data_IF_406561017992
#
_entry.id   IF_406561017992
#
_cell.length_a   1.000
_cell.length_b   1.000
_cell.length_c   1.000
_cell.angle_alpha   90.00
_cell.angle_beta   90.00
_cell.angle_gamma   90.00
#
_symmetry.space_group_name_H-M   'P 1'
#
loop_
_entity.id
_entity.type
_entity.pdbx_description
1 polymer ?
#
# COMPACT_ATOMS: atom_id res chain seq x y z
N UNK A 1 -15.82 -15.15 23.53
CA UNK A 1 -16.00 -14.73 22.44
C UNK A 1 -15.97 -13.50 21.51
N UNK A 2 -15.30 -12.46 22.28
CA UNK A 2 -15.12 -11.10 22.27
C UNK A 2 -13.47 -10.59 21.84
N UNK A 3 -12.96 -11.38 21.91
CA UNK A 3 -11.93 -10.56 21.63
C UNK A 3 -11.86 -10.37 19.84
N UNK A 4 -12.66 -11.38 19.52
CA UNK A 4 -12.29 -11.09 17.34
C UNK A 4 -12.94 -9.82 16.71
N UNK A 5 -14.08 -9.80 17.31
CA UNK A 5 -14.97 -8.51 16.88
C UNK A 5 -14.39 -7.14 16.71
N UNK A 6 -13.85 -7.08 17.71
CA UNK A 6 -12.74 -5.66 18.24
C UNK A 6 -12.06 -6.13 17.32
N UNK A 7 -11.18 -7.07 16.78
CA UNK A 7 -10.20 -7.06 16.04
C UNK A 7 -10.32 -7.05 14.48
N UNK A 8 -11.49 -7.38 14.20
CA UNK A 8 -12.22 -7.24 13.00
C UNK A 8 -12.55 -5.94 12.79
N UNK A 9 -13.07 -4.82 13.98
CA UNK A 9 -13.51 -3.58 13.75
C UNK A 9 -12.47 -3.01 13.59
N UNK A 10 -11.22 -2.84 14.14
CA UNK A 10 -10.18 -2.12 13.95
C UNK A 10 -9.60 -2.17 12.93
N UNK A 11 -9.90 -3.63 12.35
CA UNK A 11 -9.24 -3.75 10.46
C UNK A 11 -10.23 -3.15 9.79
N UNK A 12 -11.30 -3.14 10.18
CA UNK A 12 -12.64 -2.19 9.00
C UNK A 12 -11.76 -0.92 9.13
N UNK A 13 -12.04 0.08 10.03
CA UNK A 13 -11.51 0.69 10.29
C UNK A 13 -10.53 1.69 9.37
N UNK A 14 -9.63 0.31 9.41
CA UNK A 14 -8.35 0.91 8.62
C UNK A 14 -8.30 0.44 7.65
N UNK A 15 -8.81 -0.19 7.06
CA UNK A 15 -9.06 -0.58 5.89
C UNK A 15 -9.70 0.75 4.98
N UNK A 16 -10.82 1.10 5.46
CA UNK A 16 -11.69 2.41 5.38
C UNK A 16 -10.87 3.90 5.15
N UNK A 17 -9.81 4.03 6.03
CA UNK A 17 -8.88 4.64 6.21
C UNK A 17 -8.55 4.45 5.00
N UNK A 18 -7.57 3.55 4.62
CA UNK A 18 -6.62 2.71 3.69
C UNK A 18 -7.09 3.40 2.53
N UNK A 19 -8.33 3.14 1.86
CA UNK A 19 -9.15 2.85 0.92
C UNK A 19 -9.18 4.59 0.15
N UNK A 20 -9.24 5.09 1.24
CA UNK A 20 -9.53 6.73 0.95
C UNK A 20 -8.20 7.31 0.42
N UNK A 21 -7.14 6.73 1.65
CA UNK A 21 -6.10 7.26 1.16
C UNK A 21 -5.08 7.01 -0.16
N UNK A 22 -5.00 7.78 -0.85
CA UNK A 22 -3.91 7.59 -2.13
C UNK A 22 -2.69 7.42 -1.59
N UNK A 23 -2.03 6.51 -1.69
CA UNK A 23 -0.35 6.07 -1.34
C UNK A 23 0.40 7.21 -2.31
N UNK A 24 1.18 8.17 -2.20
CA UNK A 24 1.86 8.45 -3.42
C UNK A 24 3.21 8.29 -3.41
N UNK A 25 4.30 7.09 -4.26
CA UNK A 25 5.37 7.30 -3.78
C UNK A 25 5.92 7.66 -4.70
N UNK A 26 7.03 8.23 -4.59
CA UNK A 26 8.44 9.57 -5.33
C UNK A 26 8.98 8.34 -5.45
N UNK A 27 9.49 7.77 -6.99
CA UNK A 27 10.32 7.45 -7.62
C UNK A 27 11.02 8.11 -8.44
N UNK A 28 13.03 7.96 -7.94
CA UNK A 28 13.33 8.35 -8.94
C UNK A 28 13.45 8.01 -10.57
N UNK A 29 13.37 8.82 -11.82
CA UNK A 29 13.03 8.33 -13.05
C UNK A 29 14.19 8.80 -13.90
N UNK A 30 14.60 7.56 -14.62
CA UNK A 30 15.17 7.43 -15.40
C UNK A 30 15.39 8.21 -16.93
N UNK A 31 16.27 8.39 -17.70
CA UNK A 31 16.38 9.38 -19.08
C UNK A 31 15.61 7.69 -19.74
N UNK A 32 14.34 8.15 -20.51
CA UNK A 32 13.62 7.18 -21.58
C UNK A 32 12.34 6.72 -20.40
N UNK A 33 11.92 7.20 -19.71
CA UNK A 33 10.17 7.14 -19.21
C UNK A 33 10.22 5.69 -18.38
N UNK A 34 11.45 5.04 -17.77
CA UNK A 34 11.52 4.15 -16.52
C UNK A 34 12.04 4.41 -15.41
N UNK A 35 11.27 4.11 -14.39
CA UNK A 35 11.66 4.15 -12.79
C UNK A 35 13.34 3.65 -12.70
N UNK A 36 14.56 4.44 -12.25
CA UNK A 36 15.40 3.77 -11.67
C UNK A 36 15.50 2.91 -10.66
N UNK A 37 14.38 2.16 -10.10
CA UNK A 37 14.16 1.08 -9.57
C UNK A 37 12.47 0.56 -9.39
N UNK A 38 12.59 -1.10 -9.16
CA UNK A 38 11.17 -0.96 -9.06
C UNK A 38 10.85 -0.64 -7.55
N UNK A 39 9.77 0.18 -7.71
CA UNK A 39 8.84 0.17 -6.53
C UNK A 39 7.84 -1.14 -6.34
N UNK A 40 8.70 -1.73 -4.50
CA UNK A 40 7.93 -2.84 -4.34
C UNK A 40 7.14 -2.66 -3.56
N UNK A 41 6.64 -3.62 -2.35
CA UNK A 41 6.10 -3.80 -1.14
C UNK A 41 6.74 -3.32 -0.41
N UNK A 42 8.17 -2.90 0.17
CA UNK A 42 9.05 -2.15 1.06
C UNK A 42 8.63 -0.96 0.69
N UNK A 43 8.94 -0.22 -0.29
CA UNK A 43 8.46 1.33 -0.48
C UNK A 43 7.22 1.78 -0.21
N UNK A 44 6.39 0.67 -0.67
CA UNK A 44 4.86 1.02 -0.22
C UNK A 44 4.41 1.12 1.31
N UNK A 45 5.25 -0.28 2.34
CA UNK A 45 4.72 -0.74 3.08
C UNK A 45 5.51 1.06 4.12
N UNK A 46 7.10 1.37 3.46
CA UNK A 46 7.36 2.60 4.54
C UNK A 46 6.70 3.73 4.11
N UNK A 47 5.82 4.07 2.70
CA UNK A 47 5.18 4.95 2.11
C UNK A 47 3.64 5.17 3.51
N UNK A 48 3.39 3.92 3.47
CA UNK A 48 2.04 3.64 4.16
C UNK A 48 2.18 4.17 6.01
N UNK A 49 3.07 3.42 6.29
CA UNK A 49 3.49 3.56 7.66
C UNK A 49 4.18 5.03 8.00
N UNK A 50 4.20 5.64 6.97
CA UNK A 50 5.07 7.06 7.03
C UNK A 50 3.33 8.20 7.22
N UNK A 51 2.53 7.57 6.43
CA UNK A 51 1.32 8.32 5.59
C UNK A 51 0.13 8.07 7.23
N UNK A 52 0.22 7.00 7.25
CA UNK A 52 -0.99 6.47 8.60
C UNK A 52 -0.46 6.37 9.96
N UNK A 53 1.32 6.17 10.01
CA UNK A 53 2.49 6.47 11.23
C UNK A 53 1.36 4.87 11.90
N UNK A 54 1.30 3.63 11.13
CA UNK A 54 0.87 2.66 11.47
C UNK A 54 1.70 1.45 10.88
N UNK A 55 2.30 0.43 11.52
CA UNK A 55 2.98 -0.88 10.78
C UNK A 55 2.11 -1.69 10.25
N UNK A 56 2.77 -1.66 8.93
CA UNK A 56 1.66 -2.78 8.17
C UNK A 56 3.00 -3.27 7.50
N UNK A 57 2.53 -4.47 7.74
CA UNK A 57 3.96 -5.23 7.14
C UNK A 57 3.72 -5.70 5.79
N UNK A 58 5.00 -6.00 5.01
CA UNK A 58 4.88 -5.86 3.61
C UNK A 58 4.41 -7.14 3.16
N UNK A 59 3.94 -8.32 4.13
CA UNK A 59 3.90 -9.71 3.83
C UNK A 59 2.33 -9.36 3.50
N UNK A 60 1.78 -8.13 3.87
CA UNK A 60 0.31 -8.57 4.28
C UNK A 60 -0.21 -7.64 2.61
N UNK A 61 0.49 -6.89 1.85
CA UNK A 61 0.67 -6.04 0.86
C UNK A 61 0.87 -7.13 -0.63
N UNK A 62 0.09 -7.18 -1.05
CA UNK A 62 -0.15 -8.24 -2.49
C UNK A 62 -0.10 -7.00 -3.46
N UNK A 63 1.04 -7.22 -4.05
CA UNK A 63 1.50 -6.31 -5.19
C UNK A 63 1.38 -7.26 -6.78
N UNK A 64 0.38 -7.54 -7.52
CA UNK A 64 0.31 -8.02 -8.50
C UNK A 64 1.79 -7.81 -9.70
N UNK A 65 2.39 -6.90 -9.99
CA UNK A 65 3.38 -6.37 -10.73
C UNK A 65 4.07 -5.61 -10.02
N UNK A 66 6.10 -5.37 -10.65
CA UNK A 66 6.60 -4.85 -9.97
C UNK A 66 6.40 -3.63 -10.30
N UNK A 67 6.31 -2.11 -9.95
CA UNK A 67 5.72 -1.32 -11.02
C UNK A 67 7.05 -0.59 -10.94
N UNK A 68 7.69 -0.66 -11.99
CA UNK A 68 8.95 0.13 -13.14
C UNK A 68 8.28 1.38 -14.46
N UNK A 69 7.30 1.59 -14.13
CA UNK A 69 6.80 3.00 -14.92
C UNK A 69 6.34 3.86 -13.43
N UNK A 70 6.14 5.00 -13.70
CA UNK A 70 5.57 6.37 -13.10
C UNK A 70 3.64 5.96 -13.32
N UNK A 71 2.98 6.34 -12.81
CA UNK A 71 1.58 5.50 -13.20
C UNK A 71 0.68 5.08 -11.48
N UNK A 72 -0.90 4.92 -11.83
CA UNK A 72 -1.37 4.45 -10.99
C UNK A 72 -1.82 2.85 -11.00
N UNK A 73 -1.66 2.48 -9.98
CA UNK A 73 -1.59 1.05 -9.46
C UNK A 73 -2.19 0.54 -8.85
N UNK A 74 -3.07 -0.26 -8.68
CA UNK A 74 -4.10 -1.30 -7.45
C UNK A 74 -3.45 -1.55 -6.73
N UNK A 75 -2.91 -2.09 -5.67
CA UNK A 75 -2.54 -3.23 -4.46
C UNK A 75 -3.41 -3.14 -3.47
N UNK A 76 -2.91 -4.68 -2.92
CA UNK A 76 -4.29 -5.59 -2.24
C UNK A 76 -3.37 -5.17 -0.86
N UNK A 77 -3.98 -4.97 0.47
CA UNK A 77 -3.23 -5.27 1.79
C UNK A 77 -4.67 -5.91 2.03
N UNK A 78 -4.10 -6.99 2.51
CA UNK A 78 -4.64 -7.82 3.59
C UNK A 78 -4.14 -8.00 5.10
N UNK A 79 -5.16 -6.83 5.85
CA UNK A 79 -5.11 -6.56 7.34
C UNK A 79 -5.18 -7.31 8.29
N UNK A 80 -6.38 -7.90 8.26
CA UNK A 80 -6.97 -9.66 8.85
C UNK A 80 -7.39 -10.51 7.93
N UNK A 81 -7.55 -11.82 8.50
CA UNK A 81 -8.31 -12.82 7.98
C UNK A 81 -9.79 -12.76 7.44
N UNK A 82 -10.10 -12.53 6.61
CA UNK A 82 -11.39 -11.99 6.02
C UNK A 82 -11.76 -10.19 5.88
N UNK A 83 -10.87 -9.33 6.33
CA UNK A 83 -10.38 -7.87 5.60
C UNK A 83 -9.18 -7.73 5.04
N UNK A 84 -9.61 -7.87 3.60
CA UNK A 84 -8.68 -6.57 2.66
C UNK A 84 -9.16 -5.90 2.13
N UNK A 85 -8.19 -4.45 1.78
CA UNK A 85 -8.15 -3.39 1.30
C UNK A 85 -7.54 -3.09 -0.08
N UNK A 86 -8.34 -2.79 -0.97
CA UNK A 86 -7.37 -2.13 -2.18
C UNK A 86 -7.36 -0.84 -1.94
N UNK A 87 -6.06 -0.32 -2.08
CA UNK A 87 -5.77 1.05 -2.45
C UNK A 87 -5.08 1.45 -3.72
N UNK A 88 -5.12 2.69 -4.12
CA UNK A 88 -4.64 3.61 -5.11
C UNK A 88 -2.82 3.55 -4.74
N UNK A 89 -2.13 2.75 -5.28
CA UNK A 89 -0.78 3.45 -5.26
C UNK A 89 -0.43 4.21 -6.98
N UNK A 90 -0.47 5.48 -6.15
CA UNK A 90 0.57 6.32 -7.12
C UNK A 90 1.36 6.76 -7.38
N UNK A 91 2.68 6.30 -8.83
CA UNK A 91 3.58 6.11 -8.23
C UNK A 91 4.33 7.60 -9.20
N UNK A 92 4.78 8.39 -9.06
CA UNK A 92 5.27 9.70 -9.57
C UNK A 92 6.43 9.84 -9.69
N UNK A 93 7.24 10.41 -11.14
CA UNK A 93 8.58 10.60 -11.19
C UNK A 93 8.97 11.34 -10.39
N UNK A 94 10.24 11.40 -9.49
CA UNK A 94 10.89 13.14 -9.16
C UNK A 94 12.10 12.91 -9.65
#
# INVERSE_FOLDING_TARGET
AKKDARQEQDARDLATRLQELTVTVAAKSGEGGKLYGAVTSRDVAAELERLLSEKIDRRKIEIPEAIKKPGSYLILIRLYPGVQVEITLNVVAK
#
